data_IF_258854380905
#
_entry.id   IF_258854380905
#
_cell.length_a   1.000
_cell.length_b   1.000
_cell.length_c   1.000
_cell.angle_alpha   90.00
_cell.angle_beta   90.00
_cell.angle_gamma   90.00
#
_symmetry.space_group_name_H-M   'P 1'
#
loop_
_entity.id
_entity.type
_entity.pdbx_description
1 polymer ?
#
# COMPACT_ATOMS: atom_id res chain seq x y z
N UNK A 1 -14.80 11.04 -4.69
CA UNK A 1 -13.24 11.06 -3.46
C UNK A 1 -13.17 10.15 -2.60
N UNK A 2 -13.62 10.11 -1.38
CA UNK A 2 -13.39 9.10 -0.77
C UNK A 2 -14.11 7.98 -0.79
N UNK A 3 -14.95 7.76 -1.48
CA UNK A 3 -15.05 5.81 -2.32
C UNK A 3 -13.89 5.46 -3.10
N UNK A 4 -13.37 6.34 -3.78
CA UNK A 4 -12.31 6.02 -4.76
C UNK A 4 -10.96 5.94 -3.93
N UNK A 5 -10.75 6.17 -2.47
CA UNK A 5 -9.77 5.21 -2.14
C UNK A 5 -9.94 3.93 -1.45
N UNK A 6 -11.14 3.46 -1.77
CA UNK A 6 -11.28 2.19 -1.50
C UNK A 6 -10.47 1.20 -2.23
N UNK A 7 -10.21 1.03 -3.45
CA UNK A 7 -9.08 -0.04 -4.12
C UNK A 7 -7.39 0.01 -3.29
N UNK A 8 -7.44 1.59 -2.92
CA UNK A 8 -6.24 1.35 -2.28
C UNK A 8 -6.29 1.09 -1.00
N UNK A 9 -7.21 1.17 -0.42
CA UNK A 9 -7.68 -0.20 1.39
C UNK A 9 -8.00 -1.21 0.93
N UNK A 10 -8.16 -1.82 -0.33
CA UNK A 10 -8.25 -3.11 -0.40
C UNK A 10 -6.64 -3.41 -0.84
N UNK A 11 -5.95 -2.78 -1.54
CA UNK A 11 -4.30 -2.99 -1.35
C UNK A 11 -3.69 -3.19 -0.30
N UNK A 12 -3.91 -2.04 1.03
CA UNK A 12 -3.19 -2.17 1.96
C UNK A 12 -3.83 -3.33 2.94
N UNK A 13 -5.01 -3.61 2.66
CA UNK A 13 -5.71 -4.58 3.02
C UNK A 13 -4.79 -6.06 2.71
N UNK A 14 -4.69 -6.03 1.43
CA UNK A 14 -4.16 -7.24 0.50
C UNK A 14 -2.56 -7.76 1.29
N UNK A 15 -1.67 -6.38 1.14
CA UNK A 15 -0.49 -6.68 1.75
C UNK A 15 -0.37 -7.14 3.09
N UNK A 16 -1.54 -6.12 4.41
CA UNK A 16 -1.55 -6.84 5.32
C UNK A 16 -2.14 -8.51 5.82
N UNK A 17 -2.88 -8.63 5.35
CA UNK A 17 -3.62 -10.26 5.17
C UNK A 17 -1.84 -11.21 4.79
N UNK A 18 -1.46 -11.36 3.98
CA UNK A 18 -0.22 -12.00 3.04
C UNK A 18 0.62 -12.04 4.21
N UNK A 19 1.37 -10.67 4.87
CA UNK A 19 2.27 -10.67 5.46
C UNK A 19 2.20 -10.05 7.17
N UNK A 20 1.13 -10.04 7.36
CA UNK A 20 0.98 -9.26 8.87
C UNK A 20 0.11 -10.13 9.64
N UNK A 21 -0.86 -10.81 9.33
CA UNK A 21 -1.88 -11.53 9.77
C UNK A 21 -1.34 -12.99 10.67
N UNK A 22 -1.28 -12.84 11.85
CA UNK A 22 -0.43 -14.19 12.72
C UNK A 22 -1.49 -15.30 12.78
N UNK A 23 -2.62 -15.01 12.53
CA UNK A 23 -3.91 -16.42 12.25
C UNK A 23 -4.12 -16.95 10.81
N UNK A 24 -4.38 -17.98 11.33
CA UNK A 24 -4.62 -18.86 9.43
C UNK A 24 -5.37 -18.33 9.04
N UNK A 25 -6.50 -17.36 9.79
CA UNK A 25 -7.37 -16.91 8.53
C UNK A 25 -7.50 -15.26 9.11
N UNK A 26 -7.69 -14.69 8.22
CA UNK A 26 -7.49 -12.95 8.24
C UNK A 26 -8.64 -12.45 8.96
N UNK A 27 -9.03 -11.78 9.95
CA UNK A 27 -9.79 -10.99 10.93
C UNK A 27 -11.15 -10.53 10.11
N UNK A 28 -10.77 -9.97 8.91
CA UNK A 28 -11.77 -10.01 7.93
C UNK A 28 -11.85 -10.62 6.38
N UNK A 29 -12.29 -11.30 5.97
CA UNK A 29 -12.75 -11.66 4.86
C UNK A 29 -13.62 -11.05 4.02
N UNK A 30 -12.97 -10.43 2.62
CA UNK A 30 -14.01 -10.31 1.84
C UNK A 30 -14.38 -11.26 0.97
N UNK A 31 -15.70 -10.57 0.54
CA UNK A 31 -16.87 -11.40 -0.60
C UNK A 31 -16.85 -10.71 -1.36
N UNK A 32 -16.96 -11.28 -2.58
CA UNK A 32 -16.94 -10.62 -3.86
C UNK A 32 -18.43 -10.80 -4.35
N UNK A 33 -19.39 -9.90 -4.49
CA UNK A 33 -20.91 -10.17 -4.57
C UNK A 33 -21.24 -10.99 -5.90
N UNK A 34 -20.52 -10.30 -6.80
CA UNK A 34 -20.67 -10.48 -8.78
C UNK A 34 -20.46 -12.23 -8.65
N UNK A 35 -19.57 -12.80 -8.00
CA UNK A 35 -19.10 -14.15 -8.33
C UNK A 35 -19.45 -15.10 -7.00
N UNK A 36 -19.70 -14.26 -5.90
CA UNK A 36 -20.39 -14.97 -4.64
C UNK A 36 -19.08 -15.68 -3.85
N UNK A 37 -17.68 -15.49 -4.51
CA UNK A 37 -16.52 -15.99 -3.53
C UNK A 37 -15.50 -14.85 -2.63
N UNK A 38 -15.55 -16.15 -1.35
CA UNK A 38 -13.79 -15.35 -0.83
C UNK A 38 -12.97 -14.55 -1.58
N UNK A 39 -12.79 -13.40 -2.14
CA UNK A 39 -12.03 -13.08 -2.65
C UNK A 39 -10.37 -12.39 -1.87
N UNK A 40 -9.17 -12.29 -2.72
CA UNK A 40 -8.22 -11.85 -2.44
C UNK A 40 -7.94 -10.42 -3.32
N UNK A 41 -7.97 -9.50 -3.02
CA UNK A 41 -7.73 -8.38 -3.70
C UNK A 41 -6.40 -8.54 -4.61
N UNK A 42 -6.12 -8.40 -5.43
CA UNK A 42 -4.59 -8.27 -6.38
C UNK A 42 -5.00 -6.98 -7.27
N UNK A 43 -4.01 -6.79 -7.11
CA UNK A 43 -3.04 -5.14 -8.36
C UNK A 43 -2.92 -5.39 -9.71
N UNK A 44 -3.85 -5.55 -10.40
CA UNK A 44 -3.69 -5.42 -11.77
C UNK A 44 -3.46 -4.37 -13.07
N UNK A 45 -2.89 -4.78 -14.51
CA UNK A 45 -3.08 -3.94 -15.34
C UNK A 45 -4.78 -3.87 -15.65
N UNK A 46 -4.93 -2.58 -15.80
CA UNK A 46 -6.10 -1.90 -16.51
C UNK A 46 -6.64 -3.16 -17.77
N UNK A 47 -5.78 -2.96 -18.68
CA UNK A 47 -5.72 -3.36 -19.88
C UNK A 47 -5.66 -4.99 -19.99
N UNK A 48 -4.65 -5.65 -19.34
CA UNK A 48 -5.11 -7.17 -19.50
C UNK A 48 -5.36 -8.18 -18.03
N UNK A 49 -5.57 -7.33 -17.40
CA UNK A 49 -6.31 -7.59 -15.99
C UNK A 49 -4.99 -8.91 -15.39
N UNK A 50 -3.74 -9.00 -15.37
CA UNK A 50 -2.76 -9.64 -14.89
C UNK A 50 -2.27 -8.82 -13.93
N UNK A 51 -1.96 -9.40 -13.14
CA UNK A 51 -1.27 -8.83 -11.63
C UNK A 51 0.20 -8.09 -12.01
N UNK A 52 0.42 -7.10 -11.48
CA UNK A 52 1.31 -6.22 -11.47
C UNK A 52 2.11 -5.93 -10.79
N UNK A 53 3.24 -6.09 -10.48
CA UNK A 53 4.74 -6.60 -9.54
C UNK A 53 5.18 -5.38 -10.22
N UNK A 54 6.70 -5.05 -9.58
CA UNK A 54 7.54 -3.85 -9.44
C UNK A 54 8.81 -4.25 -10.79
N UNK A 55 8.40 -5.81 -11.16
CA UNK A 55 9.24 -6.45 -11.99
C UNK A 55 8.43 -6.64 -13.39
N UNK A 56 7.13 -6.40 -13.49
CA UNK A 56 6.84 -6.35 -14.78
C UNK A 56 6.13 -5.02 -15.27
N UNK A 57 6.54 -4.13 -14.33
CA UNK A 57 6.22 -2.43 -14.83
C UNK A 57 6.79 -1.72 -14.74
N UNK A 58 7.32 -1.14 -16.04
CA UNK A 58 7.88 -0.10 -16.38
C UNK A 58 7.28 1.57 -16.32
N UNK A 59 8.08 2.55 -16.01
CA UNK A 59 7.79 3.93 -16.00
C UNK A 59 8.54 5.00 -16.80
N UNK A 60 7.71 5.58 -16.82
CA UNK A 60 8.47 7.12 -18.25
C UNK A 60 7.27 8.25 -17.70
N UNK A 61 8.12 9.30 -17.72
CA UNK A 61 7.67 10.67 -17.44
C UNK A 61 6.49 11.32 -18.14
N UNK A 62 5.33 11.02 -17.46
CA UNK A 62 4.37 12.31 -17.58
C UNK A 62 3.97 13.75 -18.14
N UNK A 63 3.06 14.16 -18.59
CA UNK A 63 2.99 15.45 -18.54
C UNK A 63 2.82 16.23 -17.60
N UNK A 64 2.88 15.98 -16.40
CA UNK A 64 3.07 16.64 -14.87
C UNK A 64 4.37 16.66 -14.29
N UNK A 65 5.12 15.79 -15.24
CA UNK A 65 6.87 15.36 -14.80
C UNK A 65 7.07 16.67 -14.29
N UNK A 66 8.18 17.21 -13.64
CA UNK A 66 8.88 18.59 -12.95
C UNK A 66 7.97 19.36 -12.70
N UNK A 67 6.55 19.36 -12.36
CA UNK A 67 5.91 20.08 -12.09
C UNK A 67 6.36 19.98 -9.92
N UNK A 68 7.20 20.73 -9.67
CA UNK A 68 6.79 20.55 -8.02
C UNK A 68 5.99 21.47 -7.75
N UNK A 69 4.87 20.61 -7.49
CA UNK A 69 3.94 21.02 -6.36
C UNK A 69 4.04 21.61 -4.92
N UNK A 70 5.39 22.56 -4.85
CA UNK A 70 5.07 22.75 -3.47
C UNK A 70 3.63 22.70 -2.74
N UNK A 71 2.89 21.80 -1.97
CA UNK A 71 1.78 21.79 -1.04
C UNK A 71 2.52 21.93 -0.37
N UNK A 72 1.73 23.70 -0.15
CA UNK A 72 1.83 24.19 1.56
C UNK A 72 1.28 23.15 2.58
N UNK A 73 2.24 22.07 2.76
CA UNK A 73 1.76 21.52 4.36
C UNK A 73 1.83 21.95 5.58
N UNK A 74 0.54 22.96 6.05
CA UNK A 74 0.47 23.30 7.36
C UNK A 74 1.53 22.21 8.27
N UNK A 75 2.20 22.13 8.91
CA UNK A 75 3.14 21.65 9.50
C UNK A 75 2.29 21.32 11.10
N UNK A 76 1.01 20.14 10.45
CA UNK A 76 0.73 19.34 11.71
C UNK A 76 1.79 18.39 12.46
N UNK A 77 2.32 18.95 13.43
CA UNK A 77 3.34 18.26 14.30
C UNK A 77 2.89 17.01 15.34
N UNK A 78 1.48 16.85 14.61
CA UNK A 78 0.61 15.32 15.47
C UNK A 78 1.10 13.97 14.65
N UNK A 79 2.48 13.83 15.33
CA UNK A 79 2.29 12.29 14.90
C UNK A 79 1.27 11.33 15.57
N UNK A 80 0.25 10.91 14.78
CA UNK A 80 -0.88 10.12 15.49
C UNK A 80 -0.14 8.86 15.75
N UNK A 81 -0.35 8.87 17.39
CA UNK A 81 -0.11 7.75 18.14
C UNK A 81 -0.90 6.10 17.63
N UNK A 82 0.07 5.41 16.64
CA UNK A 82 -0.38 3.99 16.21
C UNK A 82 -1.40 3.30 17.15
N UNK A 83 -1.04 3.55 18.71
CA UNK A 83 -2.42 2.75 19.41
C UNK A 83 -3.58 3.43 18.83
N UNK A 84 -3.98 4.61 18.29
CA UNK A 84 -5.22 5.63 18.14
C UNK A 84 -5.68 4.30 17.11
N UNK A 85 -4.78 3.52 16.22
CA UNK A 85 -5.20 3.04 14.90
C UNK A 85 -5.80 1.51 15.45
N UNK A 86 -5.20 1.21 17.01
CA UNK A 86 -6.03 -0.12 17.60
C UNK A 86 -7.27 0.12 18.65
N UNK A 87 -8.19 0.40 17.52
CA UNK A 87 -9.84 0.86 18.15
C UNK A 87 -10.42 -0.47 18.90
N UNK A 88 -9.44 -2.06 19.35
CA UNK A 88 -10.26 -2.83 19.18
C UNK A 88 -10.64 -3.71 18.70
N UNK A 89 -10.48 -3.53 16.74
CA UNK A 89 -11.02 -4.12 16.20
C UNK A 89 -9.75 -4.52 15.09
N UNK A 90 -9.88 -6.10 14.94
CA UNK A 90 -8.18 -6.02 14.30
C UNK A 90 -8.27 -5.80 12.67
N UNK A 91 -7.55 -5.09 12.32
CA UNK A 91 -7.44 -4.27 10.87
C UNK A 91 -5.80 -4.69 10.80
N UNK A 92 -5.99 -5.40 9.46
CA UNK A 92 -4.62 -5.48 8.64
C UNK A 92 -4.16 -4.24 7.35
N UNK A 93 -5.24 -3.18 7.61
CA UNK A 93 -4.97 -2.26 6.82
C UNK A 93 -4.46 -1.18 8.12
N UNK A 94 -4.77 -1.69 9.22
CA UNK A 94 -4.04 -0.48 10.04
C UNK A 94 -2.47 -0.74 10.70
N UNK A 95 -2.65 -2.29 10.62
CA UNK A 95 -1.35 -2.93 10.73
C UNK A 95 0.12 -2.56 9.34
N UNK A 96 -0.45 -2.45 8.17
CA UNK A 96 0.16 -1.93 7.14
C UNK A 96 0.59 -1.01 7.26
N UNK A 97 -0.42 0.00 7.66
CA UNK A 97 -0.27 1.50 7.88
C UNK A 97 0.67 1.87 8.93
N UNK A 98 0.74 0.68 9.70
CA UNK A 98 2.32 0.96 10.81
C UNK A 98 3.49 1.25 10.20
N UNK A 99 3.42 0.45 8.91
CA UNK A 99 4.69 0.50 8.26
C UNK A 99 4.80 1.58 7.73
N UNK A 100 3.64 2.05 6.72
CA UNK A 100 4.08 3.23 5.67
C UNK A 100 3.31 4.48 5.85
N UNK A 101 2.63 4.46 7.04
CA UNK A 101 1.74 5.24 7.21
C UNK A 101 2.43 6.57 7.87
N UNK A 102 3.61 6.73 8.28
CA UNK A 102 4.26 8.35 8.17
C UNK A 102 5.14 8.50 6.71
N UNK A 103 4.95 9.69 6.51
CA UNK A 103 5.62 10.70 5.49
C UNK A 103 7.19 9.98 4.51
N UNK A 104 7.84 9.57 6.05
CA UNK A 104 9.01 9.75 5.58
C UNK A 104 9.57 7.81 5.11
N UNK A 105 8.60 7.03 6.27
CA UNK A 105 8.76 6.31 5.39
C UNK A 105 8.23 5.75 4.14
N UNK A 106 7.06 6.43 3.72
CA UNK A 106 6.48 6.30 2.56
C UNK A 106 7.56 6.63 1.42
N UNK A 107 8.04 7.58 1.64
CA UNK A 107 9.23 8.38 0.88
C UNK A 107 10.20 7.96 0.69
N UNK A 108 10.97 7.02 1.47
CA UNK A 108 12.21 5.73 1.46
C UNK A 108 11.79 4.80 0.63
N UNK A 109 10.48 4.73 1.14
CA UNK A 109 9.77 3.24 -0.07
C UNK A 109 9.65 3.16 -1.02
N UNK A 110 9.58 5.07 -1.48
CA UNK A 110 8.91 5.16 -3.11
C UNK A 110 9.99 5.36 -4.15
N UNK A 111 11.34 5.72 -3.35
CA UNK A 111 12.54 6.18 -3.62
C UNK A 111 13.33 4.61 -3.96
N UNK A 112 13.62 3.71 -3.16
CA UNK A 112 13.96 2.84 -3.10
C UNK A 112 13.14 1.81 -4.55
N UNK A 113 12.02 1.87 -5.09
CA UNK A 113 11.29 1.32 -5.96
C UNK A 113 11.91 2.20 -7.40
N UNK A 114 12.64 3.63 -7.22
CA UNK A 114 13.33 4.35 -8.34
C UNK A 114 14.87 3.38 -8.13
N UNK A 115 15.12 2.64 -7.60
CA UNK A 115 16.45 2.15 -7.48
C UNK A 115 17.55 2.99 -6.56
N UNK A 116 16.94 3.47 -5.80
CA UNK A 116 17.66 4.25 -4.41
C UNK A 116 18.07 3.33 -3.48
N UNK A 117 19.71 2.82 -3.23
CA UNK A 117 19.83 2.12 -2.06
C UNK A 117 20.58 2.11 -1.20
N UNK A 118 21.54 3.28 -0.94
CA UNK A 118 21.76 4.17 -0.54
C UNK A 118 22.01 5.14 0.61
N UNK A 119 21.92 4.80 1.95
CA UNK A 119 22.02 6.04 2.77
C UNK A 119 22.38 7.67 1.80
N UNK A 120 23.41 7.93 1.23
CA UNK A 120 23.44 9.25 1.42
C UNK A 120 22.80 9.27 -0.23
N UNK A 121 22.10 8.25 -1.15
CA UNK A 121 21.48 8.98 -2.03
C UNK A 121 19.95 9.22 -1.68
N UNK A 122 19.35 8.58 -0.90
CA UNK A 122 18.17 9.03 0.25
C UNK A 122 18.53 10.57 0.47
N UNK A 123 19.66 10.53 1.58
CA UNK A 123 19.66 11.87 2.27
C UNK A 123 19.54 12.69 0.95
N UNK A 124 20.27 12.46 -0.14
CA UNK A 124 20.40 13.49 -1.15
C UNK A 124 19.32 14.15 -1.75
N UNK A 125 18.43 12.82 -2.07
CA UNK A 125 17.15 12.90 -2.73
C UNK A 125 15.66 13.33 -1.90
N UNK A 126 15.93 13.20 -0.88
CA UNK A 126 14.63 13.31 -0.13
C UNK A 126 14.82 14.95 1.02
N UNK A 127 16.26 15.23 0.72
CA UNK A 127 16.85 16.60 2.43
C UNK A 127 16.40 16.05 3.20
N UNK A 128 15.86 14.77 3.99
CA UNK A 128 15.98 14.30 5.01
C UNK A 128 17.33 14.39 5.71
N UNK A 129 16.77 14.77 7.41
CA UNK A 129 17.71 14.66 8.41
C UNK A 129 18.28 13.24 8.48
N UNK A 130 19.42 13.25 8.95
CA UNK A 130 20.55 11.78 9.19
C UNK A 130 19.54 10.92 9.64
N UNK A 131 19.45 11.41 11.29
CA UNK A 131 18.96 10.68 12.56
C UNK A 131 17.23 10.28 11.64
N UNK A 132 16.73 11.13 11.27
CA UNK A 132 15.46 10.62 11.03
C UNK A 132 15.57 9.76 10.00
N UNK A 133 16.64 9.74 8.61
CA UNK A 133 16.53 8.61 7.43
C UNK A 133 16.93 7.30 8.60
N UNK A 134 18.11 7.73 9.57
CA UNK A 134 18.34 6.36 10.18
C UNK A 134 17.39 5.55 11.15
N UNK A 135 16.81 6.31 11.87
CA UNK A 135 15.19 5.73 12.53
C UNK A 135 14.55 5.21 11.61
N UNK A 136 14.10 5.50 10.50
CA UNK A 136 12.91 5.15 9.50
C UNK A 136 13.98 3.52 8.28
N UNK A 137 15.09 3.77 8.17
CA UNK A 137 15.59 2.90 7.70
C UNK A 137 16.20 1.32 8.97
N UNK A 138 16.42 1.37 9.96
CA UNK A 138 16.46 0.45 11.03
C UNK A 138 14.55 0.21 11.27
N UNK A 139 13.76 0.86 11.03
CA UNK A 139 12.19 0.42 11.06
C UNK A 139 12.02 -0.47 10.21
N UNK A 140 11.85 -0.15 8.52
CA UNK A 140 11.69 -1.00 8.38
C UNK A 140 12.89 -2.00 7.69
N UNK A 141 14.38 -2.27 8.13
CA UNK A 141 14.98 -3.27 8.35
C UNK A 141 13.86 -4.85 9.52
N UNK A 142 13.44 -4.01 10.60
CA UNK A 142 12.96 -4.54 11.82
C UNK A 142 12.03 -5.16 11.17
N UNK A 143 10.68 -4.64 10.59
CA UNK A 143 9.45 -4.81 9.68
C UNK A 143 9.78 -5.85 8.74
N UNK A 144 11.11 -5.91 8.29
CA UNK A 144 11.20 -7.30 6.84
C UNK A 144 10.94 -6.46 5.59
N UNK A 145 11.05 -5.04 5.34
CA UNK A 145 10.75 -4.05 4.42
C UNK A 145 11.62 -4.60 3.74
N UNK A 146 12.73 -4.00 4.19
CA UNK A 146 14.60 -4.49 3.58
C UNK A 146 15.46 -5.23 4.30
N UNK A 147 16.45 -5.50 3.21
CA UNK A 147 17.40 -6.24 3.84
C UNK A 147 18.65 -5.42 3.98
N UNK A 148 19.73 -5.79 5.09
CA UNK A 148 20.60 -4.19 4.77
C UNK A 148 21.51 -5.47 4.56
N UNK A 149 22.35 -5.41 3.76
CA UNK A 149 23.62 -5.59 2.72
C UNK A 149 25.11 -5.03 3.03
N UNK A 150 26.13 -5.02 3.23
CA UNK A 150 27.43 -4.79 3.59
C UNK A 150 27.98 -4.61 2.74
N UNK A 151 28.51 -3.68 1.32
CA UNK A 151 28.81 -3.74 0.01
C UNK A 151 30.46 -2.80 0.53
N UNK A 152 30.88 -2.40 1.37
CA UNK A 152 32.26 -1.79 2.21
C UNK A 152 32.61 -2.40 3.60
N UNK A 153 33.96 -2.59 3.77
CA UNK A 153 34.15 -2.57 4.76
C UNK A 153 34.87 -1.73 5.91
N UNK A 154 35.83 -0.82 4.77
CA UNK A 154 36.30 0.76 4.96
C UNK A 154 36.62 2.02 4.51
N UNK A 155 35.44 2.88 4.75
CA UNK A 155 34.65 2.77 6.05
C UNK A 155 33.60 1.99 5.81
N UNK A 156 32.76 1.43 7.08
CA UNK A 156 31.70 0.98 6.56
C UNK A 156 30.89 0.99 6.03
N UNK A 157 29.79 0.56 4.65
CA UNK A 157 29.35 1.06 4.15
C UNK A 157 27.74 -0.26 4.08
N UNK A 158 26.62 0.45 3.86
CA UNK A 158 25.18 -0.50 3.63
C UNK A 158 24.85 -0.27 2.19
N UNK A 159 24.15 -1.22 2.00
CA UNK A 159 22.81 -0.88 0.94
C UNK A 159 21.63 -1.49 1.53
N UNK A 160 20.07 -1.48 1.38
CA UNK A 160 18.69 -1.58 1.44
C UNK A 160 18.41 -2.11 0.19
N UNK A 161 18.09 -3.25 0.37
CA UNK A 161 17.57 -3.97 -1.10
C UNK A 161 16.23 -4.52 -0.38
N UNK A 162 15.03 -4.45 -0.95
CA UNK A 162 13.76 -5.07 -0.89
C UNK A 162 13.74 -6.58 -0.66
N UNK A 163 13.48 -6.89 0.12
CA UNK A 163 13.03 -8.24 0.80
C UNK A 163 11.44 -8.66 -0.30
N UNK A 164 10.95 -10.19 0.09
CA UNK A 164 9.91 -10.20 -0.72
C UNK A 164 8.56 -9.55 -0.16
N UNK A 165 8.39 -9.57 1.35
CA UNK A 165 7.65 -8.46 1.99
C UNK A 165 7.46 -7.12 1.56
N UNK A 166 8.98 -6.87 1.31
CA UNK A 166 8.69 -5.64 0.88
C UNK A 166 8.73 -4.80 -0.43
N UNK A 167 8.66 -5.50 -1.68
CA UNK A 167 8.31 -5.68 -3.00
C UNK A 167 6.79 -5.72 -3.19
N UNK A 168 6.44 -6.75 -2.16
CA UNK A 168 4.78 -6.89 -2.00
C UNK A 168 3.95 -5.59 -1.83
N UNK A 169 4.50 -4.43 -1.10
CA UNK A 169 4.13 -3.15 -0.74
C UNK A 169 3.52 -2.34 -2.28
N UNK A 170 4.52 -3.04 -3.47
CA UNK A 170 4.44 -2.40 -4.69
C UNK A 170 2.58 -1.75 -5.59
N UNK A 171 2.39 -2.95 -5.29
CA UNK A 171 0.33 -3.03 -5.50
C UNK A 171 -0.37 -1.40 -4.24
N UNK A 172 0.32 -1.88 -3.53
CA UNK A 172 -0.32 -0.17 -2.99
C UNK A 172 0.15 0.84 -3.22
N UNK A 173 1.25 1.01 -3.31
CA UNK A 173 1.86 2.58 -3.90
C UNK A 173 1.42 2.50 -5.48
N UNK A 174 1.51 1.66 -6.21
CA UNK A 174 0.70 2.14 -7.54
C UNK A 174 -1.09 2.20 -7.17
N UNK A 175 -1.57 1.77 -6.35
CA UNK A 175 -3.08 2.21 -6.19
C UNK A 175 -3.23 3.25 -5.92
N UNK A 176 -2.42 3.91 -4.59
CA UNK A 176 -2.55 5.41 -4.15
C UNK A 176 -1.69 5.87 -5.43
N UNK A 177 -1.00 5.89 -5.94
CA UNK A 177 -0.68 6.86 -7.25
C UNK A 177 -1.42 7.04 -8.32
N UNK A 178 -2.48 5.80 -8.71
CA UNK A 178 -3.76 6.36 -9.38
C UNK A 178 -4.95 6.88 -8.96
N UNK A 179 -4.80 6.92 -7.82
CA UNK A 179 -5.78 8.21 -6.89
C UNK A 179 -5.26 9.56 -6.83
N UNK A 180 -3.85 9.60 -6.85
CA UNK A 180 -3.29 11.11 -7.05
C UNK A 180 -3.51 11.27 -8.26
N UNK A 181 -3.10 10.77 -9.25
CA UNK A 181 -3.49 10.73 -10.78
C UNK A 181 -4.55 11.62 -10.86
N UNK A 182 -5.81 10.50 -10.35
CA UNK A 182 -6.94 11.01 -10.52
C UNK A 182 -7.34 12.26 -10.55
N UNK A 183 -6.77 12.71 -8.65
CA UNK A 183 -7.55 13.68 -8.05
C UNK A 183 -6.98 14.72 -8.13
N UNK A 184 -5.25 14.45 -7.70
CA UNK A 184 -4.65 15.59 -7.86
C UNK A 184 -4.04 16.11 -8.73
N UNK A 185 -3.52 15.14 -9.91
CA UNK A 185 -2.60 15.57 -11.28
C UNK A 185 -3.58 16.92 -11.77
N UNK A 186 -4.78 16.94 -12.14
CA UNK A 186 -5.49 17.58 -13.07
C UNK A 186 -5.69 17.33 -14.24
N UNK A 187 -5.62 16.11 -14.34
CA UNK A 187 -5.13 15.16 -16.04
C UNK A 187 -4.00 15.12 -16.71
N UNK A 188 -2.98 15.58 -15.84
CA UNK A 188 -1.73 15.32 -16.25
C UNK A 188 -0.82 14.73 -15.03
N UNK A 189 -0.76 13.67 -15.38
CA UNK A 189 0.02 12.42 -14.23
C UNK A 189 1.31 12.71 -13.86
N UNK A 190 2.09 12.77 -13.58
CA UNK A 190 3.61 12.87 -13.46
C UNK A 190 4.19 11.99 -13.95
N UNK A 191 3.79 10.60 -13.99
CA UNK A 191 4.31 9.12 -14.57
C UNK A 191 3.19 8.26 -15.22
N UNK A 192 3.22 7.47 -16.16
CA UNK A 192 3.23 7.02 -17.16
C UNK A 192 3.63 5.50 -16.60
N UNK A 193 2.70 4.88 -16.57
CA UNK A 193 3.31 3.02 -16.11
C UNK A 193 2.81 1.94 -17.56
N UNK A 194 4.15 1.52 -17.93
CA UNK A 194 3.77 0.46 -19.13
C UNK A 194 3.67 -1.04 -18.06
N UNK A 195 2.99 -2.12 -18.71
CA UNK A 195 2.93 -3.50 -18.11
C UNK A 195 4.00 -4.36 -19.30
N UNK A 196 4.71 -4.61 -19.17
CA UNK A 196 5.90 -4.90 -19.57
C UNK A 196 5.03 -6.39 -20.96
N UNK A 197 4.35 -7.30 -20.15
CA UNK A 197 3.94 -8.63 -20.40
C UNK A 197 3.05 -7.95 -21.66
N UNK A 198 2.21 -7.08 -21.32
CA UNK A 198 1.16 -6.71 -22.71
C UNK A 198 1.58 -5.66 -23.53
N UNK A 199 2.93 -4.96 -22.63
CA UNK A 199 3.36 -3.98 -23.61
C UNK A 199 2.25 -2.18 -23.87
N UNK A 200 1.62 -2.79 -22.78
CA UNK A 200 0.57 -1.37 -22.81
C UNK A 200 0.60 -0.32 -22.24
N UNK A 201 0.76 0.95 -22.08
CA UNK A 201 0.08 1.56 -20.98
C UNK A 201 -0.81 1.45 -19.96
N UNK A 202 -0.97 1.16 -18.85
CA UNK A 202 -2.01 1.18 -17.98
C UNK A 202 -2.34 2.16 -16.78
N UNK A 203 -3.82 1.84 -16.40
CA UNK A 203 -3.64 1.98 -15.06
C UNK A 203 -3.83 1.16 -14.08
N UNK A 204 -2.88 1.39 -12.71
CA UNK A 204 -3.61 0.16 -11.34
C UNK A 204 -4.90 -0.31 -11.35
N UNK A 205 -5.78 -1.11 -11.41
CA UNK A 205 -6.96 -1.17 -11.00
C UNK A 205 -6.55 -2.97 -9.75
N UNK A 206 -7.44 -2.61 -8.88
CA UNK A 206 -7.70 -4.12 -8.05
C UNK A 206 -8.74 -4.60 -8.39
N UNK A 207 -8.85 -5.98 -8.67
CA UNK A 207 -9.70 -7.02 -8.91
C UNK A 207 -9.53 -8.18 -8.03
N UNK A 208 -10.41 -8.72 -8.25
CA UNK A 208 -11.38 -10.14 -7.68
C UNK A 208 -10.06 -11.37 -8.38
N UNK A 209 -9.45 -12.31 -7.26
CA UNK A 209 -8.61 -13.02 -8.37
C UNK A 209 -9.31 -14.32 -8.30
N UNK A 210 -10.41 -14.38 -7.92
CA UNK A 210 -11.37 -15.18 -8.62
C UNK A 210 -11.85 -14.81 -10.04
N UNK A 211 -13.09 -13.60 -9.99
CA UNK A 211 -13.35 -13.12 -11.20
C UNK A 211 -13.00 -12.77 -11.95
N UNK A 212 -11.59 -12.15 -11.76
CA UNK A 212 -11.03 -11.04 -12.59
C UNK A 212 -11.61 -9.58 -12.68
N UNK A 213 -12.79 -9.74 -12.11
CA UNK A 213 -13.55 -8.24 -12.48
C UNK A 213 -13.31 -7.18 -11.17
N UNK A 214 -13.05 -6.13 -11.44
CA UNK A 214 -12.82 -4.91 -10.73
C UNK A 214 -13.77 -4.83 -8.91
N UNK A 215 -13.05 -4.65 -8.32
CA UNK A 215 -13.91 -4.60 -6.85
C UNK A 215 -14.13 -2.80 -7.02
N UNK A 216 -15.36 -2.63 -6.98
CA UNK A 216 -15.96 -1.59 -5.96
C UNK A 216 -16.64 -1.88 -4.77
N UNK A 217 -16.92 -1.01 -3.49
CA UNK A 217 -17.09 -1.14 -2.43
C UNK A 217 -18.72 -1.09 -2.20
N UNK A 218 -19.73 -0.98 -3.77
CA UNK A 218 -20.78 -1.43 -3.76
C UNK A 218 -21.01 -3.10 -3.64
N UNK A 219 -19.99 -3.73 -4.40
CA UNK A 219 -20.35 -5.21 -4.85
C UNK A 219 -19.48 -6.38 -3.92
N UNK A 220 -19.51 -5.47 -2.89
CA UNK A 220 -18.45 -6.37 -1.44
C UNK A 220 -19.52 -6.41 -0.77
N UNK A 221 -19.39 -7.56 0.22
CA UNK A 221 -19.58 -8.03 1.38
C UNK A 221 -18.24 -8.29 2.39
N UNK A 222 -18.77 -8.83 3.57
CA UNK A 222 -16.92 -9.45 4.49
C UNK A 222 -18.10 -10.09 5.15
N UNK A 223 -17.06 -11.21 5.63
CA UNK A 223 -17.36 -12.15 6.94
C UNK A 223 -15.99 -11.60 7.92
N UNK A 224 -16.54 -11.76 9.30
CA UNK A 224 -15.30 -11.49 10.57
C UNK A 224 -15.49 -12.94 10.93
N UNK A 225 -14.38 -13.00 10.98
CA UNK A 225 -13.28 -14.10 11.82
C UNK A 225 -13.08 -13.91 13.55
N UNK A 226 -13.86 -13.19 13.94
CA UNK A 226 -13.70 -12.56 15.32
C UNK A 226 -14.87 -12.12 15.72
N UNK A 227 -15.19 -12.42 17.10
CA UNK A 227 -16.21 -11.31 18.08
C UNK A 227 -16.37 -9.85 18.05
N UNK A 228 -16.57 -9.10 17.53
CA UNK A 228 -16.50 -7.77 17.86
C UNK A 228 -16.92 -7.58 19.57
N UNK A 229 -15.98 -6.78 20.11
CA UNK A 229 -16.56 -6.04 21.62
C UNK A 229 -17.35 -5.13 20.69
N UNK A 230 -18.73 -5.25 21.62
CA UNK A 230 -19.71 -4.19 21.95
C UNK A 230 -18.89 -2.93 22.34
N UNK A 231 -19.09 -2.27 21.15
CA UNK A 231 -18.57 -0.51 21.75
C UNK A 231 -19.27 0.24 21.46
N UNK A 232 -20.54 0.45 22.03
CA UNK A 232 -21.96 0.47 22.69
C UNK A 232 -22.29 1.53 20.92
N UNK A 233 -22.17 1.72 20.17
CA UNK A 233 -22.55 1.93 18.82
C UNK A 233 -23.29 1.31 18.33
N UNK A 234 -24.71 2.20 17.96
CA UNK A 234 -25.82 1.71 17.24
C UNK A 234 -25.26 0.92 15.62
N UNK A 235 -26.06 -0.34 15.57
CA UNK A 235 -25.55 -0.94 14.17
C UNK A 235 -26.33 -0.19 13.25
N UNK A 236 -25.47 0.12 12.38
CA UNK A 236 -26.31 0.93 11.02
C UNK A 236 -26.58 -0.34 10.45
N UNK A 237 -28.43 -0.70 10.02
CA UNK A 237 -29.09 -1.17 9.38
C UNK A 237 -28.34 -0.99 7.72
N UNK A 238 -27.56 -2.39 7.70
CA UNK A 238 -27.33 -2.34 6.63
C UNK A 238 -26.32 -3.67 6.05
N UNK A 239 -26.55 -4.31 5.53
CA UNK A 239 -25.97 -5.88 5.54
C UNK A 239 -26.10 -7.05 6.78
N UNK A 240 -26.58 -8.05 5.96
CA UNK A 240 -26.11 -9.29 8.04
C UNK A 240 -24.46 -9.37 7.58
N UNK A 241 -24.24 -9.38 8.30
CA UNK A 241 -22.81 -10.19 9.19
C UNK A 241 -23.33 -11.53 9.27
N UNK A 242 -23.06 -12.60 8.36
CA UNK A 242 -23.10 -13.89 8.59
C UNK A 242 -21.65 -14.60 10.01
N UNK A 243 -22.19 -14.52 11.00
CA UNK A 243 -21.54 -15.06 11.85
C UNK A 243 -21.26 -16.75 11.59
N UNK A 244 -20.11 -17.53 10.93
CA UNK A 244 -20.27 -18.44 11.18
C UNK A 244 -19.83 -19.01 12.95
N UNK A 245 -20.90 -19.11 13.41
CA UNK A 245 -20.68 -20.30 14.72
C UNK A 245 -20.33 -21.34 14.65
N UNK A 246 -19.44 -21.93 14.67
CA UNK A 246 -18.97 -23.24 15.35
C UNK A 246 -17.21 -23.30 15.14
#
# INVERSE_FOLDING_TARGET
MGLDLYPVMLALLAFGDKWLCRSKKPPVQLVHNLCGSVCHPIVACSHCKEEVTARTVGYRDGPGAGVTRVLESKRNRRSSDPAVLDRGRPSMVAETLKIIGDRWSFMVITEAFFGIRQFDQWQQKLGIASNILTDRLNRLVADGIFARRKYQDLPERFEYRFTEKGKDLYGALIAMLRWGDRWLSRGKPPLILTHYDCGADFQATVICDHCREPLNAKDMSYRLNYRPKDDGRPSKPGRPATVEGK
#
